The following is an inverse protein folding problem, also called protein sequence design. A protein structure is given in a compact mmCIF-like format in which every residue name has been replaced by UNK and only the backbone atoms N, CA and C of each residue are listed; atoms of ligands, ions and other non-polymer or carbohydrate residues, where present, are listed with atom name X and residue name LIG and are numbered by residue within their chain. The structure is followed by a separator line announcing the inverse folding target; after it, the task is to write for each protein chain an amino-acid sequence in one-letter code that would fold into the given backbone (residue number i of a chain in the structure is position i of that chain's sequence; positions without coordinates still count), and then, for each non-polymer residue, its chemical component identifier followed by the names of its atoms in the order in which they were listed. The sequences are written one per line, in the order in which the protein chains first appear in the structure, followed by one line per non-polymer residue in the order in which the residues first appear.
data_IF_183709917811
#
_entry.id   IF_183709917811
#
_cell.length_a   1.000
_cell.length_b   1.000
_cell.length_c   1.000
_cell.angle_alpha   90.00
_cell.angle_beta   90.00
_cell.angle_gamma   90.00
#
_symmetry.space_group_name_H-M   'P 1'
#
loop_
_entity.id
_entity.type
_entity.pdbx_description
1 polymer ?
#
# COMPACT_ATOMS: atom_id res chain seq x y z
N UNK A 1 3.07 -36.80 -20.34
CA UNK A 1 4.40 -35.75 -20.05
C UNK A 1 4.48 -35.05 -20.93
N UNK A 2 3.61 -33.62 -19.90
CA UNK A 2 3.86 -32.34 -20.32
C UNK A 2 3.59 -31.59 -18.71
N UNK A 3 4.75 -31.86 -18.00
CA UNK A 3 5.02 -30.43 -17.09
C UNK A 3 4.50 -29.18 -17.54
N UNK A 4 4.38 -28.54 -16.32
CA UNK A 4 3.82 -27.30 -16.55
C UNK A 4 3.22 -26.45 -15.34
N UNK A 5 4.49 -26.50 -14.24
CA UNK A 5 4.74 -25.60 -13.20
C UNK A 5 3.37 -25.25 -12.51
N UNK A 6 3.68 -25.82 -11.37
CA UNK A 6 2.92 -25.18 -9.90
C UNK A 6 2.98 -23.47 -10.16
N UNK A 7 2.37 -22.95 -10.80
CA UNK A 7 2.69 -21.25 -9.86
C UNK A 7 2.16 -21.53 -8.57
N UNK A 8 2.96 -21.86 -7.68
CA UNK A 8 3.16 -22.04 -5.95
C UNK A 8 2.71 -20.15 -6.07
N UNK A 9 1.69 -19.81 -5.99
CA UNK A 9 1.30 -18.66 -5.37
C UNK A 9 1.43 -18.06 -3.93
N UNK A 10 3.22 -18.16 -3.38
CA UNK A 10 3.30 -17.69 -2.31
C UNK A 10 1.81 -16.97 -1.21
N UNK A 11 0.79 -18.11 -0.71
CA UNK A 11 0.18 -17.41 0.56
C UNK A 11 0.45 -16.53 0.88
N UNK A 12 0.34 -15.55 0.86
CA UNK A 12 0.74 -14.51 2.28
C UNK A 12 -0.26 -14.86 3.42
N UNK A 13 0.68 -14.57 4.21
CA UNK A 13 -0.10 -15.03 6.13
C UNK A 13 -0.03 -13.40 5.83
N UNK A 14 -1.25 -12.78 5.63
CA UNK A 14 -1.46 -11.88 5.65
C UNK A 14 -1.89 -11.36 7.60
N UNK A 15 -1.45 -12.23 8.17
CA UNK A 15 -1.89 -11.98 9.47
C UNK A 15 -0.73 -11.69 10.27
N UNK A 16 0.69 -11.10 9.84
CA UNK A 16 1.24 -10.53 10.14
C UNK A 16 1.30 -9.13 11.02
N UNK A 17 1.32 -9.50 12.18
CA UNK A 17 0.99 -7.69 13.12
C UNK A 17 1.29 -6.59 12.46
N UNK A 18 0.80 -5.55 12.73
CA UNK A 18 1.20 -3.77 12.38
C UNK A 18 2.39 -3.71 13.05
N UNK A 19 2.98 -4.24 13.96
CA UNK A 19 4.09 -3.91 14.52
C UNK A 19 5.63 -4.44 13.61
N UNK A 20 5.30 -5.94 13.25
CA UNK A 20 5.86 -6.68 13.33
C UNK A 20 6.26 -6.36 11.29
N UNK A 21 5.26 -5.71 10.77
CA UNK A 21 4.72 -5.44 9.64
C UNK A 21 5.54 -4.06 9.33
N UNK A 22 5.68 -3.63 10.50
CA UNK A 22 6.27 -2.07 10.15
C UNK A 22 7.79 -2.11 10.22
N UNK A 23 8.30 -2.97 10.70
CA UNK A 23 9.74 -3.94 10.82
C UNK A 23 10.49 -4.43 10.14
N UNK A 24 9.56 -5.20 9.37
CA UNK A 24 10.18 -6.12 8.06
C UNK A 24 9.77 -4.87 7.18
N UNK A 25 9.34 -4.23 6.78
CA UNK A 25 9.24 -2.88 5.43
C UNK A 25 10.01 -2.20 5.63
N UNK A 26 10.72 -1.54 7.31
CA UNK A 26 11.78 -0.68 7.57
C UNK A 26 13.36 -1.63 7.04
N UNK A 27 13.18 -2.76 7.73
CA UNK A 27 14.50 -3.51 7.10
C UNK A 27 14.54 -3.55 5.58
N UNK A 28 13.23 -3.74 4.91
CA UNK A 28 13.40 -3.64 3.36
C UNK A 28 13.56 -2.61 2.62
N UNK A 29 13.62 -1.28 3.34
CA UNK A 29 13.16 -0.02 2.81
C UNK A 29 14.66 0.46 2.75
N UNK A 30 15.32 -0.17 3.74
CA UNK A 30 16.62 0.40 4.30
C UNK A 30 18.13 -0.62 3.40
N UNK A 31 17.41 -1.60 3.29
CA UNK A 31 18.43 -2.26 2.05
C UNK A 31 17.96 -1.65 0.39
N UNK A 32 16.94 -1.70 -0.01
CA UNK A 32 16.22 -1.08 -1.41
C UNK A 32 16.92 0.16 -1.55
N UNK A 33 17.28 1.26 -0.66
CA UNK A 33 17.09 2.68 -0.66
C UNK A 33 18.93 2.76 -0.29
N UNK A 34 19.49 1.97 -0.28
CA UNK A 34 20.84 1.48 0.06
C UNK A 34 21.40 2.25 -1.37
N UNK A 35 22.03 3.16 -0.87
CA UNK A 35 22.59 4.50 -1.94
C UNK A 35 24.43 4.36 -2.02
N UNK A 36 24.57 3.21 -1.03
CA UNK A 36 26.41 3.09 -1.14
C UNK A 36 26.27 1.81 -2.05
N UNK A 37 25.34 0.84 -2.33
CA UNK A 37 25.32 -0.14 -3.45
C UNK A 37 24.22 -0.18 -4.38
N UNK A 38 23.68 0.96 -4.48
CA UNK A 38 22.64 1.85 -5.60
C UNK A 38 21.37 0.38 -6.01
N UNK A 39 21.08 -0.51 -5.38
CA UNK A 39 20.78 -1.45 -5.47
C UNK A 39 18.98 -1.07 -5.89
N UNK A 40 18.09 0.29 -5.93
CA UNK A 40 17.52 0.82 -6.37
C UNK A 40 17.36 2.04 -7.33
N UNK A 41 17.24 2.90 -8.40
CA UNK A 41 16.81 3.96 -8.46
C UNK A 41 16.15 4.88 -7.98
N UNK A 42 15.10 4.26 -7.35
CA UNK A 42 13.84 4.83 -6.93
C UNK A 42 13.03 4.03 -6.02
N UNK A 43 12.93 3.53 -4.88
CA UNK A 43 11.55 3.26 -4.20
C UNK A 43 10.45 3.50 -4.64
N UNK A 44 10.09 4.84 -4.33
CA UNK A 44 8.98 5.20 -4.65
C UNK A 44 8.37 5.30 -6.23
N UNK A 45 9.55 5.48 -7.17
CA UNK A 45 9.05 5.22 -8.56
C UNK A 45 8.60 3.43 -8.72
N UNK A 46 9.45 2.91 -8.32
CA UNK A 46 9.07 1.09 -8.50
C UNK A 46 7.51 0.86 -8.15
N UNK A 47 7.41 1.43 -6.43
CA UNK A 47 6.12 1.36 -6.37
C UNK A 47 5.03 1.69 -6.54
N UNK A 48 5.33 2.89 -7.38
CA UNK A 48 4.08 4.04 -8.69
C UNK A 48 3.59 3.13 -9.85
N UNK A 49 4.80 2.55 -10.64
CA UNK A 49 4.90 1.26 -11.13
C UNK A 49 3.86 -0.09 -10.54
N UNK A 50 4.41 0.01 -9.91
CA UNK A 50 3.29 -1.41 -9.09
C UNK A 50 2.08 -1.32 -9.23
N UNK A 51 1.96 0.09 -8.36
CA UNK A 51 0.44 0.23 -8.01
C UNK A 51 -0.58 0.71 -9.76
N UNK A 52 -0.10 1.07 -10.61
CA UNK A 52 -0.47 1.23 -11.89
C UNK A 52 -0.54 -0.20 -12.56
N UNK A 53 0.02 -1.14 -12.29
CA UNK A 53 0.44 -2.12 -13.16
C UNK A 53 -0.87 -2.77 -12.23
N UNK A 54 -0.85 -2.81 -11.05
CA UNK A 54 -2.23 -3.65 -10.21
C UNK A 54 -3.12 -2.79 -10.95
N UNK A 55 -3.65 -1.28 -11.27
CA UNK A 55 -5.00 -0.71 -10.90
C UNK A 55 -5.31 -1.31 -12.64
N UNK A 56 -3.97 -1.54 -13.83
CA UNK A 56 -4.69 -2.16 -15.17
C UNK A 56 -5.25 -3.74 -14.96
N UNK A 57 -4.93 -4.35 -13.87
CA UNK A 57 -4.84 -5.82 -13.42
C UNK A 57 -6.25 -6.12 -12.93
N UNK A 58 -6.92 -4.86 -12.78
CA UNK A 58 -8.16 -4.98 -11.44
C UNK A 58 -9.26 -4.03 -11.62
N UNK A 59 -10.28 -4.92 -11.59
CA UNK A 59 -11.51 -3.93 -11.91
C UNK A 59 -12.12 -2.83 -11.03
N UNK A 60 -10.54 -1.79 -10.70
CA UNK A 60 -11.09 -0.87 -9.61
C UNK A 60 -11.15 0.22 -10.62
N UNK A 61 -12.65 1.58 -9.97
CA UNK A 61 -12.94 2.47 -11.13
C UNK A 61 -11.40 3.56 -10.91
N UNK A 62 -11.66 4.64 -11.88
CA UNK A 62 -10.78 6.14 -11.62
C UNK A 62 -11.07 6.70 -10.02
N UNK A 63 -11.87 6.96 -9.65
CA UNK A 63 -12.13 7.46 -8.67
C UNK A 63 -11.85 6.67 -7.25
N UNK A 64 -11.54 4.73 -7.07
CA UNK A 64 -11.09 4.43 -5.93
C UNK A 64 -9.75 4.46 -6.45
N UNK A 65 -9.05 4.54 -7.46
CA UNK A 65 -7.72 5.04 -7.88
C UNK A 65 -6.82 6.29 -7.71
N UNK A 66 -7.83 7.34 -7.26
CA UNK A 66 -7.99 8.74 -7.23
C UNK A 66 -7.67 8.54 -5.38
N UNK A 67 -8.43 7.75 -4.51
CA UNK A 67 -8.34 7.36 -3.03
C UNK A 67 -7.00 7.39 -2.73
N UNK A 68 -6.30 5.82 -3.54
CA UNK A 68 -5.34 5.56 -3.35
C UNK A 68 -4.24 6.67 -4.00
N UNK A 69 -4.04 7.30 -4.49
CA UNK A 69 -3.08 8.31 -5.91
C UNK A 69 -3.62 9.64 -4.31
N UNK A 70 -4.09 9.80 -3.91
CA UNK A 70 -4.03 11.09 -2.65
C UNK A 70 -3.35 10.47 -1.28
N UNK A 71 -3.71 8.93 -1.28
CA UNK A 71 -3.12 8.45 -0.07
C UNK A 71 -1.24 8.76 -0.42
N UNK A 72 -1.04 7.88 -1.80
CA UNK A 72 0.73 8.13 -1.75
C UNK A 72 1.18 9.63 -2.25
N UNK A 73 0.36 10.24 -2.50
CA UNK A 73 0.73 11.76 -3.23
C UNK A 73 0.73 12.97 -2.52
N UNK A 74 -0.04 13.04 -1.03
CA UNK A 74 -0.07 14.11 -0.62
C UNK A 74 1.45 14.30 1.19
N UNK A 75 2.14 13.28 0.71
CA UNK A 75 3.19 13.42 1.94
C UNK A 75 2.46 12.54 3.56
N UNK A 76 1.45 13.30 3.60
CA UNK A 76 0.97 13.45 5.40
C UNK A 76 0.38 12.26 5.37
N UNK A 77 0.34 11.26 4.32
CA UNK A 77 -0.75 9.72 4.47
C UNK A 77 0.35 8.16 4.47
N UNK A 78 1.12 9.10 3.85
CA UNK A 78 1.87 7.45 3.28
C UNK A 78 3.13 7.19 3.95
N UNK A 79 3.39 6.44 5.06
CA UNK A 79 5.27 6.17 5.65
C UNK A 79 5.74 5.25 4.73
N UNK A 80 6.47 5.46 3.58
CA UNK A 80 7.01 4.55 2.60
C UNK A 80 7.55 3.47 3.30
N UNK A 81 8.60 4.20 4.45
CA UNK A 81 9.74 2.83 5.08
C UNK A 81 9.11 1.71 5.96
N UNK A 82 7.75 2.41 6.21
CA UNK A 82 7.14 1.44 7.06
C UNK A 82 5.49 0.75 6.26
N UNK A 83 6.08 0.92 4.97
CA UNK A 83 4.31 0.73 3.54
C UNK A 83 3.10 0.59 4.50
N UNK A 84 3.24 1.78 5.33
CA UNK A 84 1.69 2.36 6.11
C UNK A 84 1.12 3.20 5.35
N UNK A 85 -0.43 3.72 5.30
CA UNK A 85 -1.09 4.74 5.31
C UNK A 85 -1.39 4.89 6.83
N UNK A 86 -1.70 6.41 7.24
CA UNK A 86 -2.37 6.50 8.64
C UNK A 86 -2.99 7.65 8.02
N UNK A 87 -4.29 7.98 8.42
CA UNK A 87 -5.32 8.81 8.32
C UNK A 87 -5.32 8.97 9.88
N UNK A 88 -5.09 10.19 10.46
CA UNK A 88 -5.55 10.90 11.57
C UNK A 88 -6.51 11.12 12.15
N UNK A 89 -6.93 12.59 10.75
CA UNK A 89 -8.50 12.93 10.55
C UNK A 89 -8.98 12.64 9.91
N UNK A 90 -10.25 12.21 9.33
CA UNK A 90 -10.83 11.73 8.16
C UNK A 90 -11.55 12.66 7.46
N UNK A 91 -11.50 13.90 8.25
CA UNK A 91 -12.40 15.29 7.36
C UNK A 91 -11.21 16.19 7.31
N UNK A 92 -9.81 15.63 7.01
CA UNK A 92 -8.59 16.11 6.32
C UNK A 92 -8.19 15.60 5.23
N UNK A 93 -8.79 14.05 5.36
CA UNK A 93 -8.15 13.07 4.25
C UNK A 93 -9.62 13.45 2.92
N UNK A 94 -10.50 13.99 3.65
CA UNK A 94 -11.53 13.76 2.79
C UNK A 94 -11.57 15.43 1.82
N UNK A 95 -10.97 16.40 2.96
CA UNK A 95 -10.55 17.73 1.60
C UNK A 95 -9.38 17.38 0.83
N UNK A 96 -8.11 16.76 1.06
CA UNK A 96 -7.21 16.27 -0.37
C UNK A 96 -8.09 15.78 -1.01
N UNK A 97 -8.75 14.78 -0.90
CA UNK A 97 -9.40 13.74 -1.71
C UNK A 97 -11.22 14.40 -2.45
N UNK A 98 -11.58 15.25 -2.11
CA UNK A 98 -12.64 15.98 -2.83
C UNK A 98 -13.86 15.38 -2.61
N UNK A 99 -13.89 14.38 -2.03
CA UNK A 99 -14.98 13.35 -2.08
C UNK A 99 -15.91 13.44 -0.83
N UNK A 100 -17.82 13.05 -0.94
CA UNK A 100 -18.17 12.72 0.41
C UNK A 100 -17.48 11.85 1.01
N UNK A 101 -18.00 11.72 2.32
CA UNK A 101 -17.43 10.34 3.60
C UNK A 101 -17.95 9.23 3.38
N UNK A 102 -19.40 8.89 2.77
CA UNK A 102 -19.89 7.68 1.85
C UNK A 102 -18.97 7.10 1.39
N UNK A 103 -18.67 7.73 -0.25
CA UNK A 103 -17.73 7.77 -1.05
C UNK A 103 -16.24 7.80 -0.87
N UNK A 104 -15.85 8.05 -0.23
CA UNK A 104 -14.42 7.75 0.26
C UNK A 104 -14.25 6.63 0.98
N UNK A 105 -15.12 6.59 1.89
CA UNK A 105 -15.44 5.35 2.88
C UNK A 105 -15.82 3.94 1.65
N UNK A 106 -16.51 4.07 0.88
CA UNK A 106 -16.44 2.89 -0.54
C UNK A 106 -15.52 2.72 -1.04
N UNK A 107 -14.57 3.86 -1.65
CA UNK A 107 -13.34 3.35 -2.23
C UNK A 107 -12.47 3.23 -1.48
N UNK A 108 -12.01 3.65 -0.05
CA UNK A 108 -11.06 2.80 1.01
C UNK A 108 -11.58 1.12 0.60
N UNK A 109 -12.81 0.81 0.82
CA UNK A 109 -13.26 -0.27 1.26
C UNK A 109 -13.03 -1.35 -0.21
N UNK A 110 -13.30 -0.50 -1.25
CA UNK A 110 -12.87 -1.34 -3.00
C UNK A 110 -11.49 -1.32 -2.94
N UNK A 111 -10.58 -0.60 -2.76
CA UNK A 111 -9.19 -0.65 -2.46
C UNK A 111 -8.65 -1.82 -1.49
N UNK A 112 -9.29 -2.01 -0.41
CA UNK A 112 -9.56 -3.43 0.52
C UNK A 112 -9.13 -4.93 -0.23
N UNK A 113 -10.97 -4.66 -0.56
CA UNK A 113 -11.30 -5.98 -1.37
C UNK A 113 -10.69 -6.15 -2.11
N UNK A 114 -9.80 -5.25 -3.36
CA UNK A 114 -9.24 -5.64 -4.34
C UNK A 114 -7.48 -5.58 -3.61
N UNK A 115 -7.10 -5.79 -2.36
CA UNK A 115 -5.98 -5.79 -2.25
C UNK A 115 -4.94 -5.02 -2.22
N UNK A 116 -4.96 -4.07 -2.55
CA UNK A 116 -3.89 -2.62 -2.49
C UNK A 116 -3.60 -2.07 -0.87
N UNK A 117 -4.64 -2.26 -0.13
CA UNK A 117 -4.39 -2.28 1.07
C UNK A 117 -5.28 -3.26 2.31
N UNK A 118 -5.47 -3.22 3.19
CA UNK A 118 -5.57 -3.94 4.82
C UNK A 118 -5.44 -3.03 5.63
N UNK A 119 -6.70 -2.92 6.47
CA UNK A 119 -7.15 -2.31 7.49
C UNK A 119 -6.64 -3.04 8.68
N UNK A 120 -5.64 -2.49 9.39
CA UNK A 120 -4.67 -2.62 10.41
C UNK A 120 -4.80 -2.52 12.25
N UNK A 121 -5.11 -1.24 11.76
CA UNK A 121 -6.07 -0.95 13.54
C UNK A 121 -6.41 0.65 13.24
N UNK A 122 -7.48 0.67 14.70
CA UNK A 122 -8.37 2.23 14.74
C UNK A 122 -8.02 2.19 16.10
N UNK A 123 -7.16 3.36 16.81
CA UNK A 123 -6.91 3.98 17.59
C UNK A 123 -8.15 5.00 17.51
N UNK A 124 -8.87 5.15 18.96
CA UNK A 124 -10.00 5.38 19.02
C UNK A 124 -10.82 5.85 18.02
N UNK A 125 -11.92 6.76 17.81
CA UNK A 125 -12.71 6.89 16.55
C UNK A 125 -11.82 7.87 15.27
N UNK A 126 -10.61 8.07 15.46
CA UNK A 126 -10.12 8.98 14.49
C UNK A 126 -8.91 8.60 13.67
N UNK A 127 -7.95 7.80 14.11
CA UNK A 127 -6.98 7.66 13.79
C UNK A 127 -7.21 5.74 12.76
N UNK A 128 -6.95 5.89 11.46
CA UNK A 128 -6.96 4.15 10.49
C UNK A 128 -5.45 4.77 10.11
N UNK A 129 -4.66 3.18 10.41
CA UNK A 129 -4.00 3.03 9.98
C UNK A 129 -4.22 1.84 9.15
N UNK A 130 -3.87 1.44 7.90
CA UNK A 130 -3.95 0.69 6.32
C UNK A 130 -2.43 0.13 6.28
N UNK A 131 -2.08 -1.04 6.12
CA UNK A 131 -0.88 -1.65 5.34
C UNK A 131 -1.17 -1.37 4.25
N UNK A 132 0.01 -0.86 3.42
CA UNK A 132 0.26 -0.91 1.74
C UNK A 132 0.85 -2.12 1.11
N UNK A 133 0.02 -3.22 0.71
CA UNK A 133 0.16 -4.45 0.62
C UNK A 133 0.74 -4.14 -0.74
N UNK A 134 0.48 -3.20 -1.41
CA UNK A 134 1.19 -3.23 -3.20
C UNK A 134 2.68 -2.50 -2.75
N UNK A 135 2.97 -1.83 -1.82
CA UNK A 135 4.35 -1.31 -1.51
C UNK A 135 4.92 -2.46 -0.57
N UNK A 136 4.68 -3.12 0.38
CA UNK A 136 5.27 -4.25 0.81
C UNK A 136 5.87 -5.24 0.33
N UNK A 137 5.27 -5.94 -0.95
CA UNK A 137 5.37 -6.32 -2.25
C UNK A 137 6.61 -5.68 -3.00
N UNK A 138 5.99 -4.43 -3.36
CA UNK A 138 7.40 -4.09 -4.10
C UNK A 138 8.96 -4.12 -3.13
N UNK A 139 8.58 -3.93 -2.25
CA UNK A 139 10.13 -4.02 -1.07
C UNK A 139 10.78 -5.18 -1.19
N UNK A 140 9.89 -5.85 -0.96
CA UNK A 140 9.93 -7.67 -0.83
C UNK A 140 10.61 -8.40 -2.33
N UNK A 141 10.55 -7.29 -3.83
CA UNK A 141 11.01 -7.49 -4.83
C UNK A 141 12.78 -6.93 -5.01
N UNK A 142 12.45 -5.99 -4.38
CA UNK A 142 13.69 -5.18 -4.36
C UNK A 142 14.93 -5.38 -3.36
N UNK A 143 14.31 -6.27 -2.55
CA UNK A 143 15.43 -7.11 -1.42
C UNK A 143 15.79 -8.66 -1.67
#
# INVERSE_FOLDING_TARGET
MTDNDEFNGLTMDNNIPLKEWKKQSKKMFDTADDREYLLCDSVIGDIRKAVMLKFVMTDINKTDFKTLHTLIGSGDFYNIEESTFTIKDFNDFRYYNGMSKPNLSRSLKSLETNGFIEKATVYGDKVITYKFLTAFKTLEKLT
#
